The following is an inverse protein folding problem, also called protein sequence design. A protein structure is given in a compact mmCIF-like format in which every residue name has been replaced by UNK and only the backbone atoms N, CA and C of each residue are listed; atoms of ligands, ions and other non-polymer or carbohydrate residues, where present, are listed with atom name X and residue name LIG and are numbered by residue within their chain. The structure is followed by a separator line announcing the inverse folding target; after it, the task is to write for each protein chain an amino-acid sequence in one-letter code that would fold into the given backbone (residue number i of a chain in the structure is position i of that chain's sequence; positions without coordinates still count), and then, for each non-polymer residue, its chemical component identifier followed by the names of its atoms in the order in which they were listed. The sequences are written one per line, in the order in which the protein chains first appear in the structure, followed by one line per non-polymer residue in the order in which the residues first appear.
data_IF_042877507999
#
_entry.id   IF_042877507999
#
_cell.length_a   1.000
_cell.length_b   1.000
_cell.length_c   1.000
_cell.angle_alpha   90.00
_cell.angle_beta   90.00
_cell.angle_gamma   90.00
#
_symmetry.space_group_name_H-M   'P 1'
#
loop_
_entity.id
_entity.type
_entity.pdbx_description
1 polymer ?
#
# COMPACT_ATOMS: atom_id res chain seq x y z
N UNK A 1 1.11 3.97 -8.12
CA UNK A 1 1.70 5.12 -7.65
C UNK A 1 1.01 6.13 -7.17
N UNK A 2 -0.25 6.61 -8.09
CA UNK A 2 -1.61 7.92 -7.84
C UNK A 2 -2.21 7.09 -6.35
N UNK A 3 -2.25 5.97 -6.00
CA UNK A 3 -2.65 5.39 -4.65
C UNK A 3 -2.12 5.69 -3.28
N UNK A 4 -0.99 5.94 -3.71
CA UNK A 4 0.20 6.09 -2.40
C UNK A 4 0.40 7.21 -2.39
N UNK A 5 0.57 8.35 -3.33
CA UNK A 5 0.51 9.72 -3.43
C UNK A 5 -0.93 10.17 -2.63
N UNK A 6 -2.15 9.91 -2.78
CA UNK A 6 -3.14 9.90 -2.36
C UNK A 6 -3.01 9.46 -0.91
N UNK A 7 -2.60 8.08 -0.34
CA UNK A 7 -2.77 8.37 0.75
C UNK A 7 -1.46 8.82 1.67
N UNK A 8 -0.27 9.27 1.14
CA UNK A 8 0.83 10.32 1.31
C UNK A 8 -0.19 11.79 1.72
N UNK A 9 -0.56 12.15 0.75
CA UNK A 9 -1.11 13.62 1.17
C UNK A 9 -2.43 13.32 2.05
N UNK A 10 -3.10 12.57 1.98
CA UNK A 10 -4.15 12.17 3.69
C UNK A 10 -3.23 12.13 4.68
N UNK A 11 -2.19 11.57 4.99
CA UNK A 11 -1.52 11.21 6.29
C UNK A 11 -0.67 12.63 6.61
N UNK A 12 0.16 12.72 5.83
CA UNK A 12 0.68 14.06 6.19
C UNK A 12 -0.02 15.24 5.98
N UNK A 13 -1.59 15.42 5.68
CA UNK A 13 -2.66 16.28 6.25
C UNK A 13 -2.99 15.95 7.74
N UNK A 14 -2.88 15.58 8.08
CA UNK A 14 -3.96 14.67 9.20
C UNK A 14 -4.87 14.43 8.81
N UNK A 15 -5.37 13.81 7.46
CA UNK A 15 -6.42 13.33 6.90
C UNK A 15 -7.39 14.29 6.52
N UNK A 16 -7.35 15.96 6.74
CA UNK A 16 -7.72 17.01 6.61
C UNK A 16 -7.27 17.23 5.36
N UNK A 17 -7.65 17.35 3.82
CA UNK A 17 -7.22 17.70 3.01
C UNK A 17 -8.31 18.41 2.01
N UNK A 18 -7.88 19.80 1.93
CA UNK A 18 -9.28 20.89 0.93
C UNK A 18 -9.29 19.91 -0.69
N UNK A 19 -10.28 19.92 -1.20
CA UNK A 19 -10.67 20.09 -2.93
C UNK A 19 -9.35 20.07 -3.31
N UNK A 20 -9.00 21.60 -3.36
CA UNK A 20 -8.08 22.45 -4.02
C UNK A 20 -6.38 21.60 -3.90
N UNK A 21 -5.97 20.99 -2.62
CA UNK A 21 -5.04 19.93 -2.17
C UNK A 21 -5.23 18.46 -3.67
N UNK A 22 -6.24 18.06 -3.21
CA UNK A 22 -6.80 16.69 -3.91
C UNK A 22 -6.61 16.81 -5.77
N UNK A 23 -7.31 18.00 -6.13
CA UNK A 23 -6.62 18.79 -7.69
C UNK A 23 -5.59 18.88 -7.92
N UNK A 24 -4.84 19.32 -7.37
CA UNK A 24 -3.61 19.67 -7.38
C UNK A 24 -2.49 18.43 -7.19
N UNK A 25 -2.92 17.74 -6.37
CA UNK A 25 -2.12 16.08 -6.69
C UNK A 25 -2.48 15.47 -7.35
N UNK A 26 -3.74 15.52 -8.07
CA UNK A 26 -4.50 14.75 -9.26
C UNK A 26 -3.30 15.57 -10.37
N UNK A 27 -3.54 17.14 -10.73
CA UNK A 27 -2.77 17.31 -11.70
C UNK A 27 -1.48 17.48 -12.02
N UNK A 28 -0.77 17.31 -10.82
CA UNK A 28 0.54 17.26 -10.23
C UNK A 28 1.44 15.33 -11.02
N UNK A 29 -0.09 14.71 -10.31
CA UNK A 29 0.46 13.17 -10.83
C UNK A 29 0.40 12.50 -12.17
N UNK A 30 -0.96 13.71 -12.70
CA UNK A 30 -1.56 13.21 -13.94
C UNK A 30 -0.31 14.28 -15.24
N UNK A 31 0.11 14.51 -14.94
CA UNK A 31 1.33 15.74 -15.71
C UNK A 31 0.57 16.27 -16.72
N UNK A 32 0.94 17.51 -16.47
CA UNK A 32 0.67 19.19 -16.84
C UNK A 32 0.50 18.32 -18.56
N UNK A 33 0.79 17.60 -19.04
CA UNK A 33 0.59 17.35 -20.53
C UNK A 33 -0.32 16.07 -20.94
N UNK A 34 -1.05 15.81 -19.69
CA UNK A 34 -2.10 14.35 -20.01
C UNK A 34 -1.86 13.62 -20.75
N UNK A 35 -0.15 13.60 -20.73
CA UNK A 35 0.30 12.21 -21.07
C UNK A 35 0.74 11.17 -19.68
N UNK A 36 -0.82 11.14 -19.09
CA UNK A 36 -0.70 10.06 -18.16
C UNK A 36 -0.71 8.67 -18.34
N UNK A 37 -0.04 8.21 -17.98
CA UNK A 37 -0.22 5.87 -18.28
C UNK A 37 -1.59 5.96 -18.02
N UNK A 38 -2.05 6.46 -17.07
CA UNK A 38 -3.32 5.64 -16.47
C UNK A 38 -4.61 6.79 -17.82
N UNK A 39 -4.11 7.93 -17.85
CA UNK A 39 -5.31 8.48 -19.04
C UNK A 39 -5.43 7.30 -20.22
N UNK A 40 -4.42 6.34 -20.48
CA UNK A 40 -4.81 5.45 -21.73
C UNK A 40 -5.36 4.16 -21.26
N UNK A 41 -5.13 3.78 -20.00
CA UNK A 41 -5.90 2.78 -19.36
C UNK A 41 -6.94 2.35 -18.32
N UNK A 42 -7.42 3.90 -18.20
CA UNK A 42 -8.78 4.28 -17.54
C UNK A 42 -9.65 3.20 -17.89
N UNK A 43 -10.62 2.48 -17.15
CA UNK A 43 -11.71 1.76 -17.71
C UNK A 43 -12.67 2.48 -18.49
N UNK A 44 -13.16 2.06 -19.35
CA UNK A 44 -14.24 2.73 -20.42
C UNK A 44 -15.75 2.34 -19.40
N UNK A 45 -16.37 3.41 -18.85
CA UNK A 45 -17.72 3.01 -18.63
C UNK A 45 -18.61 2.44 -19.68
N UNK A 46 -20.04 2.05 -19.47
CA UNK A 46 -20.89 1.40 -20.06
C UNK A 46 -21.18 2.41 -22.07
N UNK A 47 -20.53 3.59 -21.79
CA UNK A 47 -21.00 4.75 -23.15
C UNK A 47 -19.67 4.87 -24.09
N UNK A 48 -18.50 4.19 -22.92
CA UNK A 48 -16.88 4.26 -23.97
C UNK A 48 -16.56 5.30 -23.42
N UNK A 49 -16.94 5.94 -22.57
CA UNK A 49 -15.96 7.17 -21.86
C UNK A 49 -14.86 6.91 -20.73
N UNK A 50 -13.81 7.67 -20.65
CA UNK A 50 -13.03 7.50 -19.86
C UNK A 50 -13.45 7.41 -17.93
N UNK A 51 -13.57 6.67 -17.09
CA UNK A 51 -14.45 6.44 -16.02
C UNK A 51 -13.18 7.21 -15.14
N UNK A 52 -12.77 8.59 -15.08
CA UNK A 52 -11.97 9.16 -14.26
C UNK A 52 -13.09 9.66 -12.95
N UNK A 53 -13.97 9.98 -13.10
CA UNK A 53 -15.04 10.20 -11.78
C UNK A 53 -15.11 8.86 -11.01
N UNK A 54 -15.28 8.53 -11.45
CA UNK A 54 -15.26 6.89 -10.43
C UNK A 54 -14.38 6.37 -10.06
N UNK A 55 -13.32 6.41 -10.63
CA UNK A 55 -11.80 5.86 -10.45
C UNK A 55 -11.65 7.45 -9.01
N UNK A 56 -11.63 8.50 -9.55
CA UNK A 56 -11.74 9.27 -8.17
C UNK A 56 -12.59 9.52 -6.89
N UNK A 57 -13.88 8.85 -7.49
CA UNK A 57 -14.78 8.57 -5.93
C UNK A 57 -14.45 7.61 -5.60
N UNK A 58 -13.99 6.04 -5.92
CA UNK A 58 -13.61 5.24 -5.41
C UNK A 58 -12.40 5.60 -4.45
N UNK A 59 -11.58 6.50 -4.60
CA UNK A 59 -10.26 6.37 -3.85
C UNK A 59 -10.68 7.58 -2.53
N UNK A 60 -11.55 8.57 -3.31
CA UNK A 60 -11.90 8.98 -1.71
C UNK A 60 -12.35 8.33 -0.74
N UNK A 61 -13.81 7.66 -1.86
CA UNK A 61 -14.74 5.92 -0.52
C UNK A 61 -13.23 5.89 0.01
N UNK A 62 -11.84 5.10 -0.64
CA UNK A 62 -11.44 4.20 0.14
C UNK A 62 -10.55 4.63 1.08
N UNK A 63 -10.16 6.10 0.83
CA UNK A 63 -9.43 7.00 2.03
C UNK A 63 -9.96 6.91 2.81
N UNK A 64 -11.40 7.86 3.27
CA UNK A 64 -12.05 7.83 3.83
C UNK A 64 -12.50 6.34 4.92
N UNK A 65 -12.79 5.51 4.34
CA UNK A 65 -12.72 3.91 4.86
C UNK A 65 -11.50 3.59 5.54
N UNK A 66 -10.35 4.28 5.33
CA UNK A 66 -8.79 3.57 5.55
C UNK A 66 -8.93 4.66 7.41
N UNK A 67 -9.26 6.02 6.58
CA UNK A 67 -8.90 6.95 7.83
C UNK A 67 -9.86 6.10 9.13
N UNK A 68 -11.01 6.12 8.74
CA UNK A 68 -12.11 5.26 9.79
C UNK A 68 -11.50 4.25 10.27
N UNK A 69 -10.93 3.28 9.50
CA UNK A 69 -10.18 1.91 10.42
C UNK A 69 -8.90 2.23 11.05
N UNK A 70 -8.53 2.97 10.61
CA UNK A 70 -7.24 3.84 11.12
C UNK A 70 -7.34 4.49 12.73
N UNK A 71 -8.50 5.58 12.98
CA UNK A 71 -9.21 5.73 14.06
C UNK A 71 -9.71 5.05 14.89
N UNK A 72 -10.50 4.26 14.55
CA UNK A 72 -10.93 3.00 15.18
C UNK A 72 -10.04 1.81 16.05
N UNK A 73 -8.59 1.59 15.18
CA UNK A 73 -7.78 1.11 15.69
C UNK A 73 -6.75 1.41 16.63
N UNK A 74 -6.79 2.67 16.42
CA UNK A 74 -5.79 3.86 17.02
C UNK A 74 -4.63 3.51 16.66
N UNK A 75 -4.60 3.51 15.19
CA UNK A 75 -3.25 3.52 14.30
C UNK A 75 -2.82 5.38 14.59
N UNK A 76 -1.44 5.11 14.43
CA UNK A 76 -0.82 6.70 14.38
C UNK A 76 -1.31 7.45 13.01
N UNK A 77 -1.56 8.84 13.45
CA UNK A 77 -2.13 9.50 12.44
C UNK A 77 -0.89 9.93 11.27
N UNK A 78 0.19 9.94 12.04
CA UNK A 78 1.38 10.30 10.79
C UNK A 78 2.44 9.44 11.23
N UNK A 79 3.54 9.60 10.28
CA UNK A 79 4.79 9.14 10.19
C UNK A 79 4.76 7.89 9.17
N UNK A 80 3.70 7.54 8.40
CA UNK A 80 3.87 6.13 7.54
C UNK A 80 4.49 6.59 6.34
N UNK A 81 5.29 5.47 5.98
CA UNK A 81 5.84 4.96 4.42
C UNK A 81 4.38 4.35 3.71
N UNK A 82 4.31 4.51 2.69
CA UNK A 82 3.23 4.15 1.79
C UNK A 82 4.56 3.34 0.58
N UNK A 83 4.55 1.84 0.23
CA UNK A 83 4.70 1.34 -0.25
C UNK A 83 3.69 0.65 -1.29
N UNK A 84 4.51 0.16 -3.11
CA UNK A 84 3.53 -0.73 -3.64
C UNK A 84 4.92 -1.23 -5.05
N UNK A 85 5.16 -2.75 -5.03
CA UNK A 85 6.54 -3.00 -5.63
C UNK A 85 7.81 -2.34 -5.04
N UNK A 86 8.27 -1.25 -4.26
CA UNK A 86 8.95 -1.25 -3.51
C UNK A 86 9.17 -0.91 -1.83
N UNK A 87 9.98 -0.10 -1.52
CA UNK A 87 10.28 0.01 -0.26
C UNK A 87 10.05 -1.65 0.81
N UNK A 88 9.10 -0.75 1.71
CA UNK A 88 8.56 -2.46 2.44
C UNK A 88 7.96 -3.48 1.43
N UNK A 89 7.39 -3.10 0.64
CA UNK A 89 6.13 -4.21 -0.18
C UNK A 89 7.44 -5.14 -0.81
N UNK A 90 8.87 -4.07 -1.78
CA UNK A 90 9.96 -4.91 -2.50
C UNK A 90 10.61 -5.99 -1.74
N UNK A 91 10.37 -5.53 -0.01
CA UNK A 91 11.63 -5.91 1.11
C UNK A 91 10.48 -6.88 0.89
N UNK A 92 9.58 -6.97 1.54
CA UNK A 92 8.75 -8.39 2.00
C UNK A 92 8.48 -9.83 0.46
N UNK A 93 8.46 -8.65 -0.73
CA UNK A 93 8.14 -9.58 -2.00
C UNK A 93 9.90 -10.60 -2.17
N UNK A 94 10.92 -9.55 -1.48
CA UNK A 94 12.19 -10.59 -2.02
C UNK A 94 12.37 -11.24 -1.16
N UNK A 95 11.70 -11.69 0.46
CA UNK A 95 12.35 -12.24 1.13
C UNK A 95 11.32 -13.67 1.21
N UNK A 96 9.73 -12.88 0.64
CA UNK A 96 9.05 -14.01 0.52
C UNK A 96 9.48 -15.06 -1.50
N UNK A 97 10.46 -14.86 -1.87
CA UNK A 97 10.34 -15.22 -3.26
C UNK A 97 11.94 -15.97 -3.11
N UNK A 98 12.81 -15.91 -2.45
CA UNK A 98 14.36 -16.01 -2.43
C UNK A 98 14.26 -16.98 -1.11
N UNK A 99 13.76 -16.39 0.24
CA UNK A 99 13.94 -17.27 1.77
C UNK A 99 12.76 -18.29 1.90
N UNK A 100 11.47 -17.65 1.28
CA UNK A 100 10.46 -18.42 1.60
C UNK A 100 9.82 -19.50 0.40
N UNK A 101 10.47 -19.93 -0.52
CA UNK A 101 10.37 -20.64 -1.92
C UNK A 101 8.94 -19.87 -2.37
N UNK A 102 8.21 -18.79 -2.17
CA UNK A 102 7.14 -18.54 -3.10
C UNK A 102 7.13 -18.33 -4.48
N UNK A 103 7.30 -18.90 -5.31
CA UNK A 103 7.01 -18.71 -6.97
C UNK A 103 5.35 -18.87 -7.24
N UNK A 104 5.41 -18.15 -8.63
CA UNK A 104 4.49 -18.21 -9.11
C UNK A 104 4.22 -16.40 -9.06
N UNK A 105 2.54 -16.13 -9.40
CA UNK A 105 2.04 -14.62 -9.10
C UNK A 105 2.07 -14.34 -7.75
N UNK A 106 3.00 -13.77 -6.91
CA UNK A 106 2.89 -12.93 -5.76
C UNK A 106 1.33 -12.46 -5.19
N UNK A 107 0.70 -11.93 -6.11
CA UNK A 107 -0.61 -12.01 -5.81
C UNK A 107 -1.36 -13.46 -4.82
N UNK A 108 -0.82 -14.13 -5.13
CA UNK A 108 -1.72 -15.84 -4.63
C UNK A 108 -1.17 -15.51 -3.07
N UNK A 109 0.06 -14.98 -3.06
CA UNK A 109 1.05 -15.58 -1.41
C UNK A 109 0.82 -13.45 -0.80
N UNK A 110 0.43 -12.68 -1.47
CA UNK A 110 0.62 -11.73 -1.16
C UNK A 110 -0.84 -10.59 -1.48
N UNK A 111 -1.80 -11.02 -1.02
CA UNK A 111 -2.86 -9.90 -1.76
C UNK A 111 -3.00 -8.52 -1.41
N UNK A 112 -1.60 -7.83 -0.76
CA UNK A 112 -1.83 -6.40 -0.36
C UNK A 112 -1.48 -6.29 -2.02
N UNK A 113 -2.43 -4.64 -2.06
CA UNK A 113 -1.47 -4.13 -2.95
C UNK A 113 -0.67 -2.85 -3.00
N UNK A 114 -0.90 -2.51 -1.61
CA UNK A 114 -0.14 -1.56 -0.72
C UNK A 114 0.08 -1.90 0.71
N UNK A 115 1.35 -1.46 0.97
CA UNK A 115 1.81 -1.78 2.48
C UNK A 115 2.49 -0.36 3.34
N UNK A 116 1.72 -0.24 3.98
CA UNK A 116 2.34 1.26 4.87
C UNK A 116 2.85 0.44 6.30
N UNK A 117 4.07 1.71 6.72
CA UNK A 117 5.12 0.92 7.30
C UNK A 117 5.26 2.17 8.38
N UNK A 118 5.06 2.52 9.84
CA UNK A 118 5.84 3.48 10.58
C UNK A 118 7.25 3.91 10.21
N UNK A 119 7.66 4.81 9.93
CA UNK A 119 8.54 5.30 9.49
C UNK A 119 10.12 4.93 10.50
N UNK A 120 9.37 5.42 11.94
CA UNK A 120 10.12 4.80 12.77
C UNK A 120 10.80 3.56 13.15
N UNK A 121 10.27 2.36 12.54
CA UNK A 121 10.01 0.77 13.00
C UNK A 121 10.11 0.04 11.72
N UNK A 122 10.43 0.94 10.50
CA UNK A 122 10.78 0.16 9.33
C UNK A 122 12.08 -0.57 9.35
N UNK A 123 13.11 0.04 9.83
CA UNK A 123 14.45 -0.84 10.02
C UNK A 123 14.41 -2.08 11.15
N UNK A 124 13.50 -1.38 12.22
CA UNK A 124 13.50 -3.00 12.94
C UNK A 124 12.84 -3.19 12.51
N UNK A 125 11.30 -3.56 12.05
CA UNK A 125 11.27 -4.82 11.00
C UNK A 125 11.96 -5.42 10.11
N UNK A 126 12.50 -4.79 9.52
CA UNK A 126 13.59 -5.19 8.35
C UNK A 126 14.99 -6.43 9.30
N UNK A 127 15.06 -5.80 10.10
CA UNK A 127 16.30 -6.12 11.22
C UNK A 127 15.94 -7.84 11.06
N UNK A 128 14.79 -7.96 12.16
CA UNK A 128 14.10 -8.66 12.45
C UNK A 128 13.88 -9.81 11.48
N UNK A 129 13.48 -9.63 10.39
CA UNK A 129 12.61 -10.17 9.40
C UNK A 129 13.88 -10.89 8.85
N UNK A 130 15.03 -10.17 8.24
CA UNK A 130 16.73 -11.21 7.87
C UNK A 130 17.14 -11.54 8.69
N UNK A 131 16.81 -11.45 10.51
CA UNK A 131 17.27 -12.41 10.95
C UNK A 131 16.39 -13.76 11.60
N UNK A 132 15.55 -13.66 11.82
CA UNK A 132 14.87 -14.87 11.72
C UNK A 132 14.41 -15.91 10.50
N UNK A 133 14.64 -14.93 9.17
CA UNK A 133 14.05 -15.51 8.15
C UNK A 133 15.16 -15.70 7.42
N UNK A 134 16.02 -16.75 7.58
CA UNK A 134 17.64 -17.46 7.16
C UNK A 134 17.86 -17.96 5.47
N UNK A 135 18.31 -18.03 4.98
CA UNK A 135 18.31 -18.58 3.85
C UNK A 135 19.38 -20.29 4.17
N UNK A 136 18.46 -20.71 3.57
CA UNK A 136 18.78 -22.65 3.92
C UNK A 136 18.03 -23.06 4.83
N UNK A 137 17.21 -22.35 4.91
CA UNK A 137 16.23 -23.07 6.60
C UNK A 137 15.05 -23.85 5.23
N UNK A 138 14.58 -24.49 6.11
CA UNK A 138 12.99 -25.18 5.69
C UNK A 138 12.24 -23.72 4.97
N UNK A 139 11.50 -23.56 3.90
CA UNK A 139 10.98 -22.84 3.11
C UNK A 139 9.63 -22.68 3.60
N UNK A 140 9.20 -23.59 4.51
CA UNK A 140 7.95 -23.50 5.07
C UNK A 140 7.93 -23.39 6.81
N UNK A 141 8.79 -23.16 7.23
CA UNK A 141 9.33 -22.90 8.61
C UNK A 141 9.65 -21.31 8.47
N UNK A 142 10.19 -20.68 6.95
CA UNK A 142 10.55 -19.52 6.50
C UNK A 142 9.14 -18.74 6.85
N UNK A 143 7.95 -19.30 5.91
CA UNK A 143 6.53 -19.10 5.66
C UNK A 143 5.96 -18.33 6.89
N UNK A 144 6.16 -19.24 7.98
CA UNK A 144 5.75 -19.46 9.17
C UNK A 144 6.22 -18.16 10.35
N UNK A 145 7.50 -17.95 10.07
CA UNK A 145 8.35 -16.84 10.70
C UNK A 145 8.21 -15.54 10.00
N UNK A 146 7.85 -15.61 8.99
CA UNK A 146 7.88 -14.03 8.08
C UNK A 146 6.16 -13.94 8.49
N UNK A 147 5.13 -14.53 8.13
CA UNK A 147 4.05 -14.44 8.50
C UNK A 147 4.01 -14.33 10.55
N UNK A 148 4.51 -14.43 10.86
CA UNK A 148 4.52 -14.60 12.75
C UNK A 148 4.83 -12.86 12.48
N UNK A 149 6.03 -12.48 11.92
CA UNK A 149 6.53 -11.24 12.46
C UNK A 149 5.66 -10.24 11.84
N UNK A 150 4.96 -10.77 10.41
CA UNK A 150 4.39 -9.82 10.15
C UNK A 150 2.86 -9.27 11.02
N UNK A 151 2.10 -10.11 11.51
CA UNK A 151 1.21 -10.64 12.04
C UNK A 151 1.88 -9.67 13.78
N UNK A 152 2.69 -9.98 14.21
CA UNK A 152 2.88 -9.04 14.77
C UNK A 152 3.17 -7.52 15.57
N UNK A 153 3.64 -6.97 13.72
CA UNK A 153 3.78 -5.87 13.44
C UNK A 153 2.09 -5.03 13.25
N UNK A 154 1.41 -5.55 12.76
CA UNK A 154 0.16 -5.69 12.19
C UNK A 154 -0.57 -5.14 13.77
N UNK A 155 -0.49 -6.27 14.71
CA UNK A 155 -1.41 -6.12 15.93
C UNK A 155 -0.32 -5.16 16.58
N UNK A 156 0.90 -4.41 16.74
CA UNK A 156 1.79 -3.52 17.19
C UNK A 156 1.32 -2.38 16.32
N UNK A 157 0.35 -2.18 15.57
CA UNK A 157 -0.15 -0.79 14.69
C UNK A 157 1.57 0.43 14.12
N UNK A 158 2.41 -1.03 13.68
CA UNK A 158 3.21 -0.19 12.91
C UNK A 158 3.48 -1.09 11.50
N UNK A 159 3.06 -2.19 11.26
CA UNK A 159 2.49 -2.46 9.62
C UNK A 159 1.00 -1.94 9.33
N UNK A 160 0.67 -2.03 7.65
CA UNK A 160 -0.54 -2.12 7.66
C UNK A 160 -0.87 -2.44 6.32
N UNK A 161 -1.03 -3.54 6.04
CA UNK A 161 -1.11 -4.19 4.85
C UNK A 161 -2.86 -3.46 4.47
N UNK A 162 -2.62 -3.18 2.91
CA UNK A 162 -3.52 -2.70 2.26
C UNK A 162 -4.02 -3.28 1.27
N UNK A 163 -5.26 -3.86 0.74
CA UNK A 163 -5.53 -4.10 -0.28
C UNK A 163 -6.93 -3.33 -1.31
N UNK A 164 -6.69 -2.73 -2.03
CA UNK A 164 -7.51 -1.79 -3.10
C UNK A 164 -8.71 -3.06 -3.40
N UNK A 165 -9.72 -2.14 -3.58
CA UNK A 165 -10.99 -2.90 -4.41
C UNK A 165 -11.45 -1.34 -4.65
N UNK A 166 -11.98 -1.15 -5.91
CA UNK A 166 -12.76 -0.79 -6.84
C UNK A 166 -14.17 -0.54 -6.13
N UNK A 167 -14.47 0.34 -6.32
CA UNK A 167 -16.22 0.54 -5.56
C UNK A 167 -17.36 0.85 -6.70
N UNK A 168 -17.77 -0.19 -6.80
CA UNK A 168 -18.65 -0.12 -7.74
C UNK A 168 -19.87 0.69 -7.30
#
# INVERSE_FOLDING_TARGET
QLSIDYFDLFTKSGWVVSDQKCRKLLVDSFGRNGIFPFATNFPRNAKGQKDKETWRASFDKQTLALQNYMALRRFPNSGWKWSRGDGMMGFLNNIATTRCGVSGSLDSWNPMDIVAVQSSMEQTIKDEIEKDVIDGVDKDINKDLLNGIMIKYIKGLALLPISLKKIN
#
